data_IF_323610409960
#
_entry.id   IF_323610409960
#
_cell.length_a   1.000
_cell.length_b   1.000
_cell.length_c   1.000
_cell.angle_alpha   90.00
_cell.angle_beta   90.00
_cell.angle_gamma   90.00
#
_symmetry.space_group_name_H-M   'P 1'
#
loop_
_entity.id
_entity.type
_entity.pdbx_description
1 polymer ?
#
# COMPACT_ATOMS: atom_id res chain seq x y z
N UNK A 1 -36.12 -10.36 16.42
CA UNK A 1 -37.48 -10.01 16.33
C UNK A 1 -38.26 -11.36 16.35
N UNK A 2 -38.34 -11.70 17.97
CA UNK A 2 -38.84 -12.42 18.70
C UNK A 2 -39.94 -12.88 17.83
N UNK A 3 -40.57 -13.82 17.26
CA UNK A 3 -42.17 -14.60 16.76
C UNK A 3 -43.23 -14.49 17.60
N UNK A 4 -43.50 -14.08 17.66
CA UNK A 4 -44.96 -14.21 19.14
C UNK A 4 -45.55 -15.56 18.77
N UNK A 5 -45.03 -16.94 18.75
CA UNK A 5 -45.82 -17.91 18.89
C UNK A 5 -46.66 -17.81 20.05
N UNK A 6 -48.09 -18.00 19.68
CA UNK A 6 -49.20 -18.37 20.55
C UNK A 6 -48.73 -19.27 21.42
N UNK A 7 -48.36 -19.36 22.94
CA UNK A 7 -47.85 -20.13 23.93
C UNK A 7 -48.78 -21.10 24.14
N UNK A 8 -50.13 -20.65 24.42
CA UNK A 8 -51.32 -20.82 24.95
C UNK A 8 -52.41 -21.26 23.75
N UNK A 9 -52.92 -22.62 23.63
CA UNK A 9 -53.95 -22.96 22.75
C UNK A 9 -55.27 -22.66 22.85
N UNK A 10 -55.23 -21.46 23.84
CA UNK A 10 -56.76 -21.06 23.98
C UNK A 10 -57.75 -21.59 24.34
N UNK A 11 -57.23 -22.57 25.55
CA UNK A 11 -58.23 -23.49 26.27
C UNK A 11 -59.59 -22.68 26.75
N UNK A 12 -59.29 -21.93 27.94
CA UNK A 12 -59.91 -21.34 28.22
C UNK A 12 -60.42 -19.82 28.34
N UNK A 13 -61.35 -19.07 28.66
CA UNK A 13 -61.82 -17.83 28.43
C UNK A 13 -60.64 -16.73 28.87
N UNK A 14 -59.83 -17.67 29.91
CA UNK A 14 -58.99 -16.43 30.53
C UNK A 14 -57.17 -16.38 29.79
N UNK A 15 -57.01 -17.26 29.00
CA UNK A 15 -55.93 -17.82 28.15
C UNK A 15 -55.26 -16.22 28.04
N UNK A 16 -55.68 -15.55 26.93
CA UNK A 16 -55.17 -13.83 27.04
C UNK A 16 -54.51 -13.45 27.92
N UNK A 17 -55.41 -13.64 29.20
CA UNK A 17 -54.86 -12.42 30.16
C UNK A 17 -53.60 -13.29 30.65
N UNK A 18 -53.44 -14.75 30.57
CA UNK A 18 -52.70 -15.29 31.27
C UNK A 18 -51.38 -15.15 30.12
N UNK A 19 -51.64 -15.40 29.16
CA UNK A 19 -50.51 -14.99 28.69
C UNK A 19 -50.28 -13.54 28.09
N UNK A 20 -50.49 -12.40 28.69
CA UNK A 20 -50.28 -11.11 29.11
C UNK A 20 -49.61 -10.79 30.54
N UNK A 21 -49.95 -11.65 31.42
CA UNK A 21 -49.25 -11.85 32.79
C UNK A 21 -48.02 -12.53 32.45
N UNK A 22 -47.55 -13.42 31.63
CA UNK A 22 -46.52 -14.04 30.87
C UNK A 22 -45.44 -13.23 30.48
N UNK A 23 -46.13 -12.43 29.34
CA UNK A 23 -45.31 -11.53 29.11
C UNK A 23 -44.82 -10.41 29.49
N UNK A 24 -46.03 -10.00 30.72
CA UNK A 24 -45.26 -8.75 31.27
C UNK A 24 -44.14 -9.12 32.47
N UNK A 25 -44.23 -10.44 33.51
CA UNK A 25 -43.15 -11.18 34.11
C UNK A 25 -42.01 -11.31 32.91
N UNK A 26 -42.10 -11.73 31.76
CA UNK A 26 -40.83 -11.89 31.29
C UNK A 26 -40.17 -10.56 30.35
N UNK A 27 -41.21 -9.35 30.38
CA UNK A 27 -40.49 -8.08 29.99
C UNK A 27 -39.72 -7.55 31.15
N UNK A 28 -40.48 -8.00 32.32
CA UNK A 28 -39.37 -7.26 33.77
C UNK A 28 -38.28 -7.90 34.02
N UNK A 29 -38.50 -9.68 33.69
CA UNK A 29 -36.75 -10.20 34.03
C UNK A 29 -35.83 -9.44 32.91
N UNK A 30 -36.47 -9.21 31.72
CA UNK A 30 -35.43 -8.84 31.05
C UNK A 30 -34.76 -7.40 31.10
N UNK A 31 -35.41 -6.64 31.85
CA UNK A 31 -34.88 -5.47 32.40
C UNK A 31 -32.94 -5.19 32.93
N UNK A 32 -32.81 -6.60 33.54
CA UNK A 32 -31.30 -6.56 33.80
C UNK A 32 -30.42 -7.08 32.54
N UNK A 33 -30.68 -7.88 31.38
CA UNK A 33 -30.12 -8.02 29.85
C UNK A 33 -30.18 -6.52 29.15
N UNK A 34 -31.05 -5.77 29.35
CA UNK A 34 -31.47 -4.33 28.67
C UNK A 34 -30.07 -3.54 29.38
N UNK A 35 -30.12 -3.66 30.53
CA UNK A 35 -28.85 -3.04 31.29
C UNK A 35 -27.41 -3.57 31.14
N UNK A 36 -27.17 -4.58 31.12
CA UNK A 36 -26.50 -5.34 30.40
C UNK A 36 -25.30 -5.12 29.07
N UNK A 37 -26.63 -5.20 27.91
CA UNK A 37 -26.33 -4.60 26.62
C UNK A 37 -26.13 -3.26 26.39
N UNK A 38 -26.29 -2.06 27.25
CA UNK A 38 -26.10 -1.33 27.06
C UNK A 38 -24.62 -1.03 27.69
N UNK A 39 -24.47 -1.23 28.68
CA UNK A 39 -22.93 -1.67 28.78
C UNK A 39 -22.14 -2.29 28.17
N UNK A 40 -22.81 -3.18 27.47
CA UNK A 40 -21.49 -4.12 26.21
C UNK A 40 -21.52 -3.05 25.29
N UNK A 41 -22.70 -2.13 25.01
CA UNK A 41 -22.61 -1.13 24.27
C UNK A 41 -21.45 0.20 24.23
N UNK A 42 -21.30 0.47 25.78
CA UNK A 42 -20.26 1.51 26.30
C UNK A 42 -18.87 0.80 26.07
N UNK A 43 -18.46 -0.87 26.24
CA UNK A 43 -17.50 -1.18 26.14
C UNK A 43 -16.80 -1.11 24.68
N UNK A 44 -18.07 -1.39 23.81
CA UNK A 44 -17.20 -1.49 22.56
C UNK A 44 -16.98 -0.14 21.88
N UNK A 45 -17.99 0.66 22.46
CA UNK A 45 -17.20 1.93 22.28
C UNK A 45 -15.92 2.39 22.27
N UNK A 46 -15.74 2.35 23.88
CA UNK A 46 -14.27 2.00 24.16
C UNK A 46 -12.92 1.24 23.25
N UNK A 47 -13.46 0.09 23.23
CA UNK A 47 -12.57 -0.60 22.21
C UNK A 47 -12.23 -0.07 21.07
N UNK A 48 -13.18 0.57 20.30
CA UNK A 48 -13.54 1.27 18.98
C UNK A 48 -12.27 2.25 18.83
N UNK A 49 -12.77 3.06 20.04
CA UNK A 49 -11.81 4.92 20.38
C UNK A 49 -10.59 4.33 19.91
N UNK A 50 -9.95 3.45 21.04
CA UNK A 50 -8.75 2.56 21.42
C UNK A 50 -8.22 2.19 20.43
N UNK A 51 -9.03 1.96 19.15
CA UNK A 51 -8.59 1.00 18.23
C UNK A 51 -7.98 2.19 17.16
N UNK A 52 -9.24 3.41 17.17
CA UNK A 52 -9.03 4.48 16.54
C UNK A 52 -7.70 5.54 16.82
N UNK A 53 -6.83 5.58 18.15
CA UNK A 53 -5.86 6.32 18.72
C UNK A 53 -4.63 4.88 18.26
N UNK A 54 -4.81 4.30 18.23
CA UNK A 54 -3.39 2.98 18.11
C UNK A 54 -3.17 3.31 16.29
N UNK A 55 -4.36 3.02 15.55
CA UNK A 55 -4.22 3.68 13.92
C UNK A 55 -3.59 4.70 13.82
N UNK A 56 -4.10 5.64 14.43
CA UNK A 56 -3.47 7.28 14.55
C UNK A 56 -2.18 6.98 15.00
N UNK A 57 -1.74 6.80 16.19
CA UNK A 57 -0.59 6.70 16.80
C UNK A 57 1.04 5.69 15.84
N UNK A 58 -0.25 4.89 15.28
CA UNK A 58 1.02 3.70 14.53
C UNK A 58 0.90 5.10 13.03
N UNK A 59 0.28 5.88 12.53
CA UNK A 59 0.37 6.65 11.44
C UNK A 59 1.63 7.33 11.99
N UNK A 60 1.88 7.96 12.97
CA UNK A 60 2.64 9.20 13.45
C UNK A 60 3.98 8.11 13.32
N UNK A 61 4.22 7.27 13.71
CA UNK A 61 5.17 5.96 13.78
C UNK A 61 5.81 5.59 12.15
N UNK A 62 4.75 4.99 11.86
CA UNK A 62 4.84 5.34 10.16
C UNK A 62 5.79 6.43 9.55
N UNK A 63 4.80 7.62 9.70
CA UNK A 63 5.12 9.04 9.31
C UNK A 63 6.89 9.61 9.73
N UNK A 64 7.85 8.76 10.78
CA UNK A 64 8.53 9.00 11.62
C UNK A 64 9.49 8.16 10.63
N UNK A 65 9.14 7.40 10.56
CA UNK A 65 10.04 6.17 9.34
C UNK A 65 10.40 6.60 7.85
N UNK A 66 8.79 7.15 7.44
CA UNK A 66 9.01 8.26 6.11
C UNK A 66 9.96 9.14 6.27
N UNK A 67 10.37 9.79 7.32
CA UNK A 67 11.26 10.69 7.60
C UNK A 67 12.62 10.23 7.77
N UNK A 68 13.22 9.21 7.97
CA UNK A 68 13.88 8.22 8.09
C UNK A 68 14.49 7.69 6.53
N UNK A 69 13.51 7.31 5.75
CA UNK A 69 13.48 6.62 4.43
C UNK A 69 14.17 8.08 3.10
N UNK A 70 13.31 9.17 3.86
CA UNK A 70 13.29 10.50 2.82
C UNK A 70 14.83 10.89 3.03
N UNK A 71 15.36 10.86 4.72
CA UNK A 71 16.67 11.34 4.68
C UNK A 71 18.09 10.47 3.75
N UNK A 72 17.58 8.93 3.58
CA UNK A 72 18.57 8.70 2.96
C UNK A 72 18.12 8.67 1.24
N UNK A 73 17.22 9.60 1.03
CA UNK A 73 16.67 9.63 -0.37
C UNK A 73 18.12 10.63 -0.84
N UNK A 74 18.11 10.26 -2.18
CA UNK A 74 19.53 10.91 -2.93
C UNK A 74 18.55 11.74 -4.25
N UNK A 75 18.77 12.68 -5.05
CA UNK A 75 18.64 13.19 -6.01
C UNK A 75 20.09 13.52 -7.01
N UNK A 76 19.87 13.50 -8.09
CA UNK A 76 21.08 13.77 -9.15
C UNK A 76 20.70 15.15 -9.71
N UNK A 77 21.72 15.68 -9.80
CA UNK A 77 21.24 17.28 -10.75
C UNK A 77 22.67 16.74 -11.94
N UNK A 78 22.03 17.28 -13.26
CA UNK A 78 23.47 17.55 -14.13
C UNK A 78 23.68 19.04 -14.95
N UNK A 79 25.12 18.78 -15.32
CA UNK A 79 25.21 20.12 -15.75
C UNK A 79 24.85 20.34 -17.07
N UNK A 80 24.66 19.21 -17.69
CA UNK A 80 24.31 19.61 -18.92
C UNK A 80 23.42 18.47 -19.60
N UNK A 81 22.09 18.70 -19.51
CA UNK A 81 21.39 17.08 -19.71
C UNK A 81 21.42 16.98 -21.32
N UNK A 82 22.02 17.96 -22.08
CA UNK A 82 21.79 17.25 -23.66
C UNK A 82 23.35 15.87 -23.74
N UNK A 83 23.96 16.10 -22.59
CA UNK A 83 25.37 14.99 -22.93
C UNK A 83 24.98 14.10 -22.03
N UNK A 84 24.50 14.04 -20.28
CA UNK A 84 24.01 12.73 -19.85
C UNK A 84 22.76 12.73 -19.46
N UNK A 85 22.05 11.94 -19.27
CA UNK A 85 21.15 12.72 -18.07
C UNK A 85 21.31 11.42 -16.85
N UNK A 86 21.17 11.50 -15.30
CA UNK A 86 21.77 10.67 -14.38
C UNK A 86 20.66 10.23 -13.67
N UNK A 87 19.90 9.31 -13.19
CA UNK A 87 19.24 8.74 -12.47
C UNK A 87 20.30 7.91 -10.65
N UNK A 88 20.00 8.75 -9.95
CA UNK A 88 20.07 8.26 -8.37
C UNK A 88 19.56 7.34 -7.85
N UNK A 89 19.69 6.31 -7.17
CA UNK A 89 18.53 5.65 -6.16
C UNK A 89 19.26 5.77 -4.49
N UNK A 90 18.32 4.90 -3.99
CA UNK A 90 18.96 5.54 -2.00
C UNK A 90 20.41 5.25 -1.60
N UNK A 91 20.79 4.01 -2.93
CA UNK A 91 22.33 3.74 -2.35
C UNK A 91 23.14 4.92 -2.99
N UNK A 92 22.93 5.81 -3.71
CA UNK A 92 24.00 6.70 -4.63
C UNK A 92 24.94 7.25 -3.26
N UNK A 93 25.81 7.53 -3.78
CA UNK A 93 26.96 8.20 -2.34
C UNK A 93 26.67 9.57 -3.12
N UNK A 94 26.30 10.93 -2.10
CA UNK A 94 26.56 12.15 -2.30
C UNK A 94 27.69 12.53 -2.95
N UNK A 95 28.16 13.70 -4.08
CA UNK A 95 29.28 13.68 -4.52
C UNK A 95 28.88 14.51 -5.82
N UNK A 96 30.11 14.54 -6.12
CA UNK A 96 30.25 15.57 -7.76
C UNK A 96 31.26 14.38 -8.46
N UNK A 97 30.55 13.70 -9.92
CA UNK A 97 31.41 13.41 -10.61
C UNK A 97 30.88 14.04 -11.76
N UNK A 98 32.54 14.07 -12.45
CA UNK A 98 32.59 14.82 -13.97
C UNK A 98 32.86 13.54 -14.81
N UNK A 99 32.05 13.72 -16.00
CA UNK A 99 31.32 12.67 -17.10
C UNK A 99 32.21 13.47 -18.13
N UNK A 100 33.36 12.63 -18.97
CA UNK A 100 33.63 13.08 -20.21
C UNK A 100 33.22 11.98 -20.98
N UNK A 101 32.10 12.05 -22.09
CA UNK A 101 31.58 11.84 -23.26
C UNK A 101 32.31 11.30 -24.64
N UNK A 102 33.87 10.19 -24.66
CA UNK A 102 34.45 10.46 -25.82
C UNK A 102 33.36 10.18 -26.97
N UNK A 103 32.51 9.23 -26.87
CA UNK A 103 31.91 8.33 -27.71
C UNK A 103 30.48 7.99 -27.45
N UNK A 104 29.20 8.14 -28.02
CA UNK A 104 27.46 7.61 -27.67
C UNK A 104 27.96 6.21 -28.08
N UNK A 105 28.71 5.68 -29.05
CA UNK A 105 28.84 4.65 -29.79
C UNK A 105 27.48 4.23 -30.72
N UNK A 106 27.27 3.21 -31.31
CA UNK A 106 26.79 2.96 -32.52
C UNK A 106 26.38 1.41 -32.18
N UNK A 107 25.36 1.10 -32.59
CA UNK A 107 24.95 -0.02 -33.02
C UNK A 107 25.39 -0.74 -34.20
N UNK A 108 25.54 -2.04 -34.81
CA UNK A 108 25.77 -2.56 -36.22
C UNK A 108 24.68 -2.34 -36.77
N UNK A 109 24.59 -2.46 -37.72
CA UNK A 109 23.24 -2.23 -38.89
C UNK A 109 23.95 -2.91 -40.06
N UNK A 110 22.69 -3.86 -40.59
CA UNK A 110 23.32 -5.14 -41.60
C UNK A 110 21.69 -4.88 -42.17
N UNK A 111 21.92 -4.79 -43.79
CA UNK A 111 20.44 -5.33 -44.40
C UNK A 111 21.06 -6.61 -45.66
N UNK A 112 19.49 -6.75 -45.93
CA UNK A 112 19.50 -7.95 -46.81
C UNK A 112 19.88 -7.79 -48.36
N UNK A 113 20.91 -8.39 -48.97
CA UNK A 113 21.74 -7.88 -50.16
C UNK A 113 20.90 -7.20 -51.48
N UNK A 114 21.06 -6.63 -51.68
CA UNK A 114 20.48 -5.89 -53.51
C UNK A 114 20.22 -7.30 -54.33
N UNK A 115 21.06 -8.01 -54.27
CA UNK A 115 21.01 -9.20 -55.41
C UNK A 115 19.60 -10.40 -54.73
N UNK A 116 18.96 -10.79 -53.91
CA UNK A 116 18.16 -11.16 -53.39
C UNK A 116 16.79 -11.00 -54.34
N UNK A 117 16.19 -11.88 -54.19
CA UNK A 117 14.24 -11.74 -54.91
C UNK A 117 13.64 -10.11 -54.48
N UNK A 118 13.30 -9.59 -55.28
CA UNK A 118 12.58 -8.40 -54.81
C UNK A 118 11.32 -8.87 -53.97
N UNK A 119 11.07 -7.35 -52.94
CA UNK A 119 9.60 -8.03 -52.04
C UNK A 119 9.26 -6.49 -52.28
N UNK A 120 7.92 -6.85 -52.80
CA UNK A 120 6.61 -5.66 -53.04
C UNK A 120 5.49 -5.67 -52.00
N UNK A 121 5.51 -7.08 -51.08
CA UNK A 121 4.59 -7.30 -50.52
C UNK A 121 5.92 -8.13 -49.56
N UNK A 122 5.30 -7.70 -48.10
CA UNK A 122 6.50 -8.37 -47.21
C UNK A 122 5.41 -9.52 -46.43
N UNK A 123 4.42 -9.36 -46.43
CA UNK A 123 2.99 -10.30 -45.99
C UNK A 123 2.91 -11.68 -46.72
N UNK A 124 3.33 -11.62 -48.14
CA UNK A 124 3.56 -12.73 -48.82
C UNK A 124 4.79 -13.03 -49.51
N UNK A 125 5.73 -12.49 -49.66
CA UNK A 125 7.03 -12.60 -50.55
C UNK A 125 7.92 -12.66 -49.53
N UNK A 126 9.10 -13.51 -49.43
CA UNK A 126 10.25 -13.69 -49.08
C UNK A 126 11.54 -13.05 -49.68
N UNK A 127 12.87 -13.48 -48.89
CA UNK A 127 13.80 -13.27 -49.75
C UNK A 127 14.52 -14.23 -49.96
N UNK A 128 14.26 -15.44 -49.08
CA UNK A 128 14.82 -16.55 -49.27
C UNK A 128 13.48 -17.92 -49.19
N UNK A 129 13.51 -18.94 -49.63
CA UNK A 129 12.65 -20.27 -49.97
C UNK A 129 12.54 -20.78 -48.58
N UNK A 130 14.07 -20.92 -47.89
CA UNK A 130 14.20 -21.60 -46.83
C UNK A 130 13.64 -21.45 -45.74
N UNK A 131 13.27 -22.51 -44.85
CA UNK A 131 12.11 -23.03 -43.98
C UNK A 131 12.97 -22.65 -42.59
N UNK A 132 14.65 -23.08 -42.78
CA UNK A 132 15.36 -22.75 -41.32
C UNK A 132 16.33 -21.61 -42.16
N UNK A 133 16.91 -20.84 -41.20
CA UNK A 133 18.06 -20.05 -41.41
C UNK A 133 18.53 -19.97 -39.84
N UNK A 134 20.18 -19.67 -39.92
CA UNK A 134 21.30 -19.58 -38.93
C UNK A 134 21.55 -17.81 -39.11
N UNK A 135 21.09 -17.16 -38.04
CA UNK A 135 21.20 -15.68 -36.99
C UNK A 135 22.56 -16.26 -37.12
N UNK A 136 23.64 -15.67 -36.84
CA UNK A 136 24.81 -15.00 -36.21
C UNK A 136 25.19 -14.03 -36.07
N UNK A 137 24.94 -13.40 -34.94
CA UNK A 137 25.22 -12.75 -33.70
C UNK A 137 26.96 -12.56 -33.17
N UNK A 138 27.89 -11.85 -33.80
CA UNK A 138 28.97 -11.99 -32.61
C UNK A 138 29.90 -13.20 -32.36
N UNK A 139 29.49 -14.10 -33.16
CA UNK A 139 30.03 -15.76 -33.76
C UNK A 139 29.19 -16.87 -32.91
N UNK A 140 28.00 -16.29 -32.24
CA UNK A 140 27.30 -17.08 -31.47
C UNK A 140 25.68 -17.35 -33.07
N UNK A 141 25.78 -18.44 -33.22
CA UNK A 141 24.85 -19.08 -34.14
C UNK A 141 23.06 -19.24 -33.27
N UNK A 142 22.00 -18.61 -33.99
CA UNK A 142 20.58 -18.60 -33.66
C UNK A 142 19.83 -19.55 -34.85
N UNK A 143 19.04 -20.43 -34.49
CA UNK A 143 18.17 -21.35 -35.24
C UNK A 143 16.52 -19.99 -35.79
N UNK A 144 16.43 -20.48 -36.51
CA UNK A 144 15.51 -18.92 -37.07
C UNK A 144 14.64 -20.18 -38.03
N UNK A 145 13.46 -20.38 -37.39
CA UNK A 145 12.52 -20.94 -38.01
C UNK A 145 11.34 -20.21 -37.91
N UNK A 146 10.80 -18.99 -39.25
CA UNK A 146 9.84 -18.54 -39.37
C UNK A 146 8.33 -19.66 -39.59
N UNK A 147 7.61 -18.79 -39.15
CA UNK A 147 6.00 -19.56 -38.94
C UNK A 147 5.44 -19.59 -40.94
N UNK A 148 5.88 -18.77 -41.41
CA UNK A 148 5.54 -19.16 -42.65
C UNK A 148 6.60 -18.05 -43.69
N UNK A 149 6.93 -18.83 -44.99
CA UNK A 149 7.71 -18.15 -45.86
C UNK A 149 7.48 -16.53 -46.41
N UNK A 150 6.46 -15.57 -45.27
CA UNK A 150 7.18 -14.55 -46.12
C UNK A 150 8.39 -13.41 -45.03
N UNK A 151 8.76 -12.37 -45.78
CA UNK A 151 8.92 -11.24 -44.75
C UNK A 151 9.14 -10.66 -43.53
N UNK A 152 7.50 -10.65 -43.40
CA UNK A 152 7.19 -10.23 -42.45
C UNK A 152 7.29 -11.23 -40.80
N UNK A 153 7.06 -12.72 -41.19
CA UNK A 153 7.36 -13.84 -40.62
C UNK A 153 8.84 -14.11 -40.20
N UNK A 154 9.62 -13.83 -41.52
CA UNK A 154 11.07 -14.39 -40.81
C UNK A 154 12.09 -12.72 -39.79
N UNK A 155 10.83 -11.33 -40.10
CA UNK A 155 11.43 -10.15 -38.92
C UNK A 155 10.84 -10.65 -37.44
N UNK A 156 9.75 -11.22 -37.82
CA UNK A 156 9.27 -11.97 -36.23
C UNK A 156 9.49 -12.86 -35.42
N UNK A 157 9.86 -13.39 -36.57
CA UNK A 157 10.78 -15.13 -35.84
C UNK A 157 12.67 -14.34 -35.26
N UNK A 158 13.27 -13.57 -36.00
CA UNK A 158 14.40 -13.21 -35.81
C UNK A 158 13.95 -12.00 -34.44
N UNK A 159 13.32 -11.08 -34.55
CA UNK A 159 12.94 -10.43 -32.91
C UNK A 159 12.60 -11.49 -31.81
N UNK A 160 11.91 -12.61 -31.71
CA UNK A 160 11.81 -13.75 -31.35
C UNK A 160 12.52 -14.37 -30.64
N UNK A 161 13.68 -14.41 -31.25
CA UNK A 161 15.18 -15.58 -31.39
C UNK A 161 15.89 -15.36 -29.99
N UNK A 162 15.95 -14.04 -29.04
CA UNK A 162 16.73 -13.68 -28.44
C UNK A 162 18.12 -13.11 -28.65
N UNK A 163 18.12 -12.97 -29.67
CA UNK A 163 19.65 -12.86 -30.56
C UNK A 163 20.60 -11.34 -30.34
N UNK A 164 19.84 -10.87 -29.22
CA UNK A 164 20.02 -9.60 -29.31
C UNK A 164 20.30 -8.45 -30.64
N UNK A 165 19.24 -8.79 -31.67
CA UNK A 165 18.87 -8.03 -32.46
C UNK A 165 17.99 -7.51 -32.86
N UNK A 166 17.41 -6.45 -33.10
CA UNK A 166 15.85 -6.28 -33.78
C UNK A 166 15.97 -6.39 -35.57
N UNK A 167 15.17 -6.73 -35.54
CA UNK A 167 14.44 -6.70 -37.24
C UNK A 167 13.73 -5.68 -37.50
N UNK A 168 13.65 -5.10 -38.60
CA UNK A 168 12.93 -3.83 -39.49
C UNK A 168 12.74 -4.37 -40.53
N UNK A 169 11.31 -4.21 -41.82
CA UNK A 169 11.29 -3.99 -42.70
C UNK A 169 11.13 -2.40 -43.08
N UNK A 170 12.27 -2.30 -44.29
CA UNK A 170 12.08 -0.96 -44.91
C UNK A 170 12.04 -0.81 -46.63
N UNK A 171 11.38 0.00 -46.76
CA UNK A 171 10.97 0.20 -47.62
C UNK A 171 11.41 1.32 -48.80
N UNK A 172 12.70 0.68 -49.75
CA UNK A 172 13.38 1.39 -50.63
C UNK A 172 13.30 1.93 -51.74
N UNK A 173 11.86 1.42 -52.10
CA UNK A 173 11.14 1.56 -53.47
C UNK A 173 10.27 3.24 -53.09
N UNK A 174 9.75 3.35 -54.36
CA UNK A 174 8.29 3.88 -54.67
C UNK A 174 6.90 3.63 -53.63
N UNK A 175 5.90 4.44 -53.40
CA UNK A 175 4.55 3.87 -53.16
C UNK A 175 4.05 3.02 -54.28
N UNK A 176 4.07 3.56 -55.56
CA UNK A 176 3.95 3.32 -56.77
C UNK A 176 5.08 1.82 -57.45
N UNK A 177 6.02 1.69 -56.93
CA UNK A 177 7.14 0.26 -56.96
C UNK A 177 7.85 0.56 -55.73
N UNK A 178 6.87 -0.13 -54.60
CA UNK A 178 7.70 -0.75 -53.10
C UNK A 178 8.64 -1.92 -53.54
N UNK A 179 9.84 -1.66 -52.40
CA UNK A 179 10.94 -2.66 -52.89
C UNK A 179 11.39 -2.77 -51.23
N UNK A 180 11.12 -3.80 -50.50
CA UNK A 180 10.82 -4.13 -48.69
C UNK A 180 12.22 -5.25 -49.06
N UNK A 181 12.78 -4.63 -47.62
CA UNK A 181 14.69 -5.09 -47.65
C UNK A 181 14.17 -5.12 -46.33
N UNK A 182 14.69 -6.64 -45.52
CA UNK A 182 14.71 -6.76 -44.17
C UNK A 182 16.31 -6.20 -43.80
N UNK A 183 15.94 -4.98 -42.67
CA UNK A 183 16.90 -4.23 -41.89
C UNK A 183 17.20 -4.82 -40.56
N UNK A 184 18.46 -5.38 -40.12
CA UNK A 184 18.90 -5.93 -38.82
C UNK A 184 19.62 -5.02 -37.85
N UNK A 185 19.43 -5.04 -36.72
CA UNK A 185 20.52 -3.55 -35.76
C UNK A 185 20.26 -4.26 -34.12
N UNK A 186 21.60 -4.09 -34.27
CA UNK A 186 21.96 -5.08 -32.64
C UNK A 186 21.59 -4.38 -31.88
N UNK A 187 21.04 -4.69 -30.39
CA UNK A 187 20.51 -4.01 -29.36
C UNK A 187 22.12 -3.59 -28.66
N UNK A 188 22.95 -4.55 -28.66
CA UNK A 188 24.37 -3.77 -28.02
C UNK A 188 25.30 -3.05 -29.07
N UNK A 189 25.84 -2.08 -28.19
CA UNK A 189 26.93 -0.85 -29.04
C UNK A 189 27.74 -1.88 -29.41
N UNK A 190 28.76 -1.85 -30.28
CA UNK A 190 30.02 -2.21 -30.87
C UNK A 190 29.58 -3.01 -32.16
N UNK A 191 31.48 -2.74 -32.65
CA UNK A 191 30.93 -3.59 -34.10
C UNK A 191 30.69 -5.20 -33.99
N UNK A 192 30.02 -5.68 -33.60
CA UNK A 192 29.24 -7.30 -33.62
C UNK A 192 28.85 -7.43 -35.42
N UNK A 193 29.63 -8.21 -35.87
CA UNK A 193 29.12 -9.21 -36.74
C UNK A 193 27.60 -9.91 -37.07
N UNK A 194 26.95 -9.25 -38.04
CA UNK A 194 25.46 -9.67 -37.66
C UNK A 194 25.14 -10.66 -39.24
N UNK A 195 25.15 -11.80 -39.35
CA UNK A 195 25.34 -12.48 -40.62
C UNK A 195 23.75 -13.65 -40.06
N UNK A 196 23.25 -13.47 -41.76
CA UNK A 196 21.66 -14.54 -41.74
C UNK A 196 22.08 -15.30 -42.99
N UNK A 197 21.96 -16.39 -42.46
CA UNK A 197 22.48 -17.49 -43.96
C UNK A 197 21.12 -18.39 -44.00
N UNK A 198 21.07 -19.04 -45.12
CA UNK A 198 19.88 -19.64 -45.58
C UNK A 198 20.23 -21.32 -45.93
N UNK A 199 21.46 -21.50 -45.48
CA UNK A 199 22.15 -23.18 -45.65
C UNK A 199 22.71 -23.24 -46.56
N UNK A 200 22.76 -21.73 -47.89
CA UNK A 200 22.94 -21.82 -48.84
C UNK A 200 23.96 -20.22 -49.10
N UNK A 201 23.52 -19.46 -48.67
CA UNK A 201 24.32 -18.01 -48.94
C UNK A 201 23.89 -17.26 -47.83
N UNK A 202 24.89 -16.10 -47.65
CA UNK A 202 24.34 -15.04 -46.96
C UNK A 202 23.40 -14.33 -47.46
N UNK A 203 22.96 -13.83 -46.45
CA UNK A 203 21.47 -12.84 -47.10
C UNK A 203 21.59 -11.12 -46.76
N UNK A 204 22.67 -10.90 -45.72
CA UNK A 204 22.54 -9.76 -45.46
C UNK A 204 24.36 -9.00 -45.68
N UNK A 205 24.26 -7.86 -45.49
CA UNK A 205 25.28 -7.38 -45.85
C UNK A 205 25.66 -6.37 -44.82
N UNK A 206 26.77 -5.68 -43.84
CA UNK A 206 26.61 -4.70 -43.17
C UNK A 206 26.58 -3.39 -43.99
N UNK A 207 25.68 -2.62 -43.13
CA UNK A 207 25.11 -1.21 -44.00
C UNK A 207 26.24 -0.39 -43.09
N UNK A 208 26.23 -0.26 -41.69
CA UNK A 208 26.85 0.47 -41.04
C UNK A 208 28.05 -0.83 -39.71
N UNK A 209 29.29 -0.62 -39.88
CA UNK A 209 29.65 -1.13 -38.58
C UNK A 209 29.41 -0.58 -37.00
N UNK A 210 29.20 -1.06 -36.03
CA UNK A 210 28.78 -0.30 -34.58
C UNK A 210 30.00 0.43 -34.07
N UNK A 211 30.28 0.81 -33.12
CA UNK A 211 30.85 1.24 -32.22
C UNK A 211 30.59 1.15 -30.92
N UNK A 212 31.29 0.74 -29.91
CA UNK A 212 31.25 0.65 -28.62
C UNK A 212 31.14 2.14 -27.79
N UNK A 213 30.57 2.76 -26.78
CA UNK A 213 30.23 3.56 -25.91
C UNK A 213 31.43 3.88 -25.07
N UNK A 214 32.09 5.19 -25.17
CA UNK A 214 33.63 5.61 -24.40
C UNK A 214 33.08 6.85 -23.67
N UNK A 215 33.74 6.72 -22.47
CA UNK A 215 33.55 7.57 -21.96
C UNK A 215 35.13 7.62 -20.42
N UNK A 216 34.88 8.55 -19.22
CA UNK A 216 35.65 8.86 -18.99
C UNK A 216 35.41 9.15 -17.47
N UNK A 217 35.62 8.95 -16.12
CA UNK A 217 34.75 9.71 -14.63
C UNK A 217 35.98 10.39 -14.30
N UNK A 218 35.94 11.46 -13.89
CA UNK A 218 36.67 12.33 -12.76
C UNK A 218 38.31 12.61 -14.07
N UNK A 219 37.98 12.01 -14.59
CA UNK A 219 39.45 12.64 -16.28
C UNK A 219 40.17 10.98 -15.41
N UNK A 220 39.70 9.47 -15.54
CA UNK A 220 40.15 8.64 -15.32
C UNK A 220 39.32 7.94 -15.79
N UNK A 221 39.89 6.51 -16.64
CA UNK A 221 40.99 6.13 -16.78
C UNK A 221 41.76 7.16 -17.94
N UNK A 222 43.02 7.16 -17.97
CA UNK A 222 43.49 8.10 -19.65
C UNK A 222 42.65 7.43 -20.84
N UNK A 223 42.68 6.25 -20.53
CA UNK A 223 42.27 5.45 -21.66
C UNK A 223 40.80 4.95 -21.50
N UNK A 224 40.15 5.37 -22.33
CA UNK A 224 38.47 5.94 -21.79
C UNK A 224 37.50 3.79 -21.78
N UNK A 225 37.11 4.24 -20.98
CA UNK A 225 36.15 3.03 -20.53
C UNK A 225 35.14 2.98 -21.74
N UNK A 226 35.31 1.78 -22.42
CA UNK A 226 34.23 1.31 -22.91
C UNK A 226 33.41 0.33 -22.83
N UNK A 227 31.77 0.31 -23.43
CA UNK A 227 30.69 0.23 -23.30
C UNK A 227 29.93 -0.14 -24.11
N UNK A 228 29.12 -1.61 -23.93
CA UNK A 228 28.15 -2.32 -25.13
C UNK A 228 26.41 -1.61 -25.06
N UNK A 229 27.03 -0.83 -23.82
CA UNK A 229 25.41 -0.19 -23.70
C UNK A 229 25.63 1.68 -23.91
N UNK A 230 24.28 2.91 -23.55
CA UNK A 230 24.44 4.17 -23.32
C UNK A 230 24.25 3.91 -22.42
N UNK A 231 23.00 3.57 -21.45
CA UNK A 231 23.26 3.52 -19.70
C UNK A 231 24.33 2.65 -19.45
N UNK A 232 25.41 3.77 -18.56
CA UNK A 232 26.14 2.92 -17.32
C UNK A 232 26.30 3.45 -15.97
N UNK A 233 26.48 2.17 -15.69
CA UNK A 233 26.60 2.75 -13.77
C UNK A 233 27.92 2.97 -13.54
N UNK A 234 28.17 4.25 -13.22
CA UNK A 234 29.46 5.10 -12.35
C UNK A 234 29.97 5.08 -11.31
N UNK A 235 29.12 4.59 -10.47
CA UNK A 235 29.25 4.83 -8.99
C UNK A 235 27.92 3.54 -8.48
N UNK A 236 27.86 3.27 -7.25
CA UNK A 236 27.00 2.27 -6.60
C UNK A 236 26.01 2.98 -6.17
N UNK A 237 24.37 2.66 -7.21
CA UNK A 237 23.53 3.35 -6.98
C UNK A 237 23.27 4.63 -8.35
N UNK A 238 24.70 4.68 -9.06
CA UNK A 238 24.00 5.96 -9.76
C UNK A 238 24.72 5.42 -11.26
N UNK A 239 23.49 5.44 -12.22
CA UNK A 239 23.57 5.54 -13.43
C UNK A 239 23.48 6.33 -14.34
N UNK A 240 24.50 6.20 -15.27
CA UNK A 240 23.70 7.86 -16.38
C UNK A 240 23.71 7.25 -17.78
N UNK A 241 22.97 7.81 -18.65
CA UNK A 241 23.14 8.12 -19.85
C UNK A 241 23.45 8.55 -20.89
N UNK A 242 24.49 7.94 -21.86
CA UNK A 242 25.57 9.08 -22.50
C UNK A 242 24.44 9.47 -23.47
N UNK A 243 23.96 10.77 -24.15
CA UNK A 243 23.41 11.21 -25.06
C UNK A 243 24.01 11.80 -26.15
N UNK A 244 25.00 12.75 -25.75
CA UNK A 244 25.89 13.36 -26.46
C UNK A 244 27.41 13.40 -26.23
N UNK A 245 28.51 13.31 -27.07
CA UNK A 245 29.78 13.65 -26.65
C UNK A 245 30.08 15.44 -26.11
N UNK A 246 30.84 15.12 -24.89
CA UNK A 246 31.22 16.72 -24.05
C UNK A 246 31.31 16.07 -23.28
N UNK A 247 31.60 17.08 -22.05
CA UNK A 247 31.58 17.01 -20.87
C UNK A 247 30.20 17.67 -19.75
N UNK A 248 30.15 17.01 -18.31
CA UNK A 248 29.28 17.00 -18.02
C UNK A 248 29.55 16.88 -16.65
N UNK A 249 29.23 17.44 -15.62
CA UNK A 249 29.37 16.86 -14.37
C UNK A 249 27.76 16.77 -13.48
N UNK A 250 28.09 15.39 -12.73
CA UNK A 250 26.71 14.94 -12.06
C UNK A 250 26.80 14.91 -10.74
N UNK A 251 25.81 15.86 -9.92
CA UNK A 251 26.28 16.12 -8.54
C UNK A 251 24.89 15.30 -7.89
N UNK A 252 25.53 14.16 -7.11
CA UNK A 252 24.29 13.81 -6.53
C UNK A 252 23.99 14.15 -4.88
N UNK A 253 23.36 14.61 -4.36
CA UNK A 253 22.94 15.22 -3.16
C UNK A 253 21.73 14.64 -2.25
N UNK A 254 21.62 15.21 -1.07
CA UNK A 254 20.47 14.22 -0.51
C UNK A 254 19.23 15.13 -0.97
N UNK A 255 17.86 14.25 -1.11
CA UNK A 255 16.81 15.11 -1.48
C UNK A 255 16.11 15.53 -0.73
N UNK A 256 16.45 17.20 -0.12
CA UNK A 256 15.33 18.12 0.19
C UNK A 256 14.14 17.79 0.42
N UNK A 257 13.47 17.66 -1.01
CA UNK A 257 12.12 17.97 -1.28
C UNK A 257 11.74 16.66 -1.09
N UNK A 258 12.49 15.32 -1.01
CA UNK A 258 11.82 13.91 -0.29
C UNK A 258 11.67 14.34 1.27
N UNK A 259 12.36 14.88 2.01
CA UNK A 259 12.58 15.11 3.28
C UNK A 259 11.57 16.08 3.47
N UNK A 260 11.34 16.90 2.82
CA UNK A 260 10.12 18.24 3.01
C UNK A 260 8.66 17.37 2.76
N UNK A 261 8.55 16.44 2.18
CA UNK A 261 7.34 15.73 1.81
C UNK A 261 6.94 14.75 3.08
N UNK A 262 8.13 14.48 3.94
CA UNK A 262 7.99 13.19 5.08
C UNK A 262 7.87 13.94 6.46
N UNK A 263 8.71 15.49 6.11
CA UNK A 263 7.92 15.84 7.18
C UNK A 263 6.69 17.21 7.38
N UNK A 264 6.14 16.86 6.08
CA UNK A 264 4.60 17.29 5.91
C UNK A 264 3.54 16.24 6.08
N UNK A 265 4.45 15.18 5.84
CA UNK A 265 3.80 14.04 5.81
C UNK A 265 3.41 13.62 7.76
N UNK A 266 4.29 13.64 8.26
CA UNK A 266 4.61 13.52 9.55
C UNK A 266 3.75 14.98 10.84
N UNK A 267 3.59 15.77 10.28
CA UNK A 267 2.70 17.26 10.66
C UNK A 267 1.33 16.66 10.55
N UNK A 268 1.04 16.30 9.52
CA UNK A 268 -0.26 15.78 9.06
C UNK A 268 -0.70 14.48 10.06
N UNK A 269 0.04 13.71 10.03
CA UNK A 269 -0.38 12.15 11.10
C UNK A 269 -0.39 12.54 12.54
N UNK A 270 0.65 13.72 13.19
CA UNK A 270 0.44 14.53 14.28
C UNK A 270 -0.55 15.03 14.18
N UNK A 271 -1.15 15.63 14.03
CA UNK A 271 -2.23 16.45 14.14
C UNK A 271 -3.26 15.66 13.61
N UNK A 272 -3.39 14.32 12.88
CA UNK A 272 -4.63 13.57 13.23
C UNK A 272 -4.81 12.85 14.71
N UNK A 273 -3.81 12.55 14.94
CA UNK A 273 -3.91 12.16 16.61
C UNK A 273 -4.21 13.14 17.50
N UNK A 274 -3.19 14.30 17.38
CA UNK A 274 -3.87 15.36 18.04
C UNK A 274 -5.55 15.87 18.54
N UNK A 275 -6.38 15.54 17.53
CA UNK A 275 -7.53 15.46 16.62
C UNK A 275 -8.17 14.39 17.52
N UNK A 276 -8.33 13.31 17.00
CA UNK A 276 -8.52 12.14 17.89
C UNK A 276 -8.35 12.36 19.31
N UNK A 277 -7.23 12.27 19.76
CA UNK A 277 -7.40 12.98 21.26
C UNK A 277 -8.01 13.60 21.59
N UNK A 278 -8.37 15.18 20.85
CA UNK A 278 -9.45 16.21 21.13
C UNK A 278 -10.74 15.99 21.23
N UNK A 279 -11.25 14.74 20.87
CA UNK A 279 -12.84 13.93 20.77
C UNK A 279 -13.21 13.61 21.72
N UNK A 280 -11.98 13.27 22.76
CA UNK A 280 -12.14 12.55 23.82
C UNK A 280 -11.75 13.39 25.50
N UNK A 281 -12.27 14.49 24.99
CA UNK A 281 -11.64 15.44 25.91
C UNK A 281 -13.12 16.30 26.52
N UNK A 282 -13.62 16.80 27.75
CA UNK A 282 -14.04 18.24 28.02
C UNK A 282 -15.85 17.12 28.04
N UNK A 283 -16.33 18.04 28.35
CA UNK A 283 -17.77 17.82 28.95
C UNK A 283 -18.19 17.28 27.33
N UNK A 284 -19.07 16.13 27.13
CA UNK A 284 -19.82 15.52 25.93
C UNK A 284 -18.67 14.95 25.27
N UNK A 285 -17.21 14.45 25.82
CA UNK A 285 -15.96 14.20 24.61
C UNK A 285 -16.77 12.71 24.83
N UNK A 286 -15.88 11.99 23.57
CA UNK A 286 -16.02 10.19 23.27
C UNK A 286 -15.58 9.49 24.36
N UNK A 287 -15.67 8.34 24.10
CA UNK A 287 -16.09 6.99 24.85
C UNK A 287 -14.39 7.01 25.70
N UNK A 288 -13.83 7.63 25.81
CA UNK A 288 -12.66 7.78 26.71
C UNK A 288 -12.47 9.17 27.48
N UNK A 289 -13.73 9.72 27.45
CA UNK A 289 -13.62 10.66 28.66
C UNK A 289 -13.01 9.87 30.18
N UNK A 290 -12.13 10.97 30.66
CA UNK A 290 -10.95 10.54 31.82
C UNK A 290 -10.39 9.59 31.97
N UNK A 291 -10.16 8.88 30.91
CA UNK A 291 -9.13 7.70 30.38
C UNK A 291 -7.89 8.30 31.22
N UNK A 292 -7.33 7.69 31.51
CA UNK A 292 -5.32 8.09 31.86
C UNK A 292 -4.86 8.07 30.79
N UNK A 293 -4.89 7.45 30.04
CA UNK A 293 -4.33 7.28 28.43
C UNK A 293 -4.15 8.28 27.63
N UNK A 294 -5.25 8.90 27.50
CA UNK A 294 -5.85 10.50 26.99
C UNK A 294 -4.43 11.43 27.31
N UNK A 295 -4.02 11.52 28.80
CA UNK A 295 -3.22 12.18 29.51
C UNK A 295 -1.87 11.68 28.64
N UNK A 296 -1.71 10.60 29.17
CA UNK A 296 -0.36 10.06 28.72
C UNK A 296 0.02 9.92 27.32
N UNK A 297 -0.87 9.93 26.18
CA UNK A 297 -0.60 9.77 24.30
C UNK A 297 -0.62 11.25 24.17
N UNK A 298 -1.30 12.46 24.82
CA UNK A 298 -1.44 13.87 24.70
C UNK A 298 0.36 13.84 25.28
N UNK A 299 0.48 13.75 26.46
CA UNK A 299 2.05 14.14 26.88
C UNK A 299 3.27 13.52 25.93
N UNK A 300 3.03 12.55 25.47
CA UNK A 300 4.10 11.74 24.30
C UNK A 300 4.07 12.74 23.28
N UNK A 301 2.64 13.22 22.56
CA UNK A 301 2.61 13.95 21.51
C UNK A 301 3.34 15.23 21.35
N UNK A 302 3.33 15.33 22.80
CA UNK A 302 4.35 17.08 23.31
C UNK A 302 5.66 16.67 23.30
N UNK A 303 6.03 15.91 23.95
CA UNK A 303 7.28 15.48 24.37
C UNK A 303 7.94 15.32 22.77
N UNK A 304 7.20 14.55 21.34
CA UNK A 304 7.82 14.62 20.20
C UNK A 304 7.83 16.36 19.43
N UNK A 305 7.02 17.03 19.72
CA UNK A 305 7.04 18.61 19.37
C UNK A 305 7.72 19.18 20.10
N UNK A 306 8.24 18.79 21.16
CA UNK A 306 8.93 19.98 22.05
C UNK A 306 10.54 19.22 21.88
N UNK A 307 10.73 18.40 20.80
CA UNK A 307 12.31 18.01 20.81
C UNK A 307 13.35 19.33 20.46
N UNK A 308 14.51 18.93 21.68
CA UNK A 308 15.32 19.41 21.16
C UNK A 308 16.55 19.00 21.44
N UNK A 309 17.89 19.02 20.37
CA UNK A 309 19.19 18.92 20.09
C UNK A 309 20.12 19.10 19.07
N UNK A 310 21.07 18.63 18.65
CA UNK A 310 22.09 18.75 18.23
C UNK A 310 22.94 19.93 18.45
N UNK A 311 23.63 20.47 17.80
CA UNK A 311 25.08 21.06 17.88
C UNK A 311 25.06 22.21 17.22
N UNK A 312 24.44 22.21 16.28
CA UNK A 312 24.65 23.44 14.97
C UNK A 312 23.76 24.33 15.04
N UNK A 313 23.20 24.57 13.96
CA UNK A 313 22.28 25.87 13.35
C UNK A 313 20.60 25.00 13.54
N UNK A 314 20.67 24.51 13.62
CA UNK A 314 19.47 23.29 13.94
C UNK A 314 19.20 22.71 15.35
N UNK A 315 18.24 23.13 16.20
CA UNK A 315 17.99 22.84 17.34
C UNK A 315 16.73 22.30 17.75
N UNK A 316 15.84 22.59 17.08
CA UNK A 316 14.42 21.77 17.50
C UNK A 316 13.46 22.15 15.73
N UNK A 317 12.51 21.31 16.42
CA UNK A 317 12.02 21.06 15.12
C UNK A 317 11.28 22.58 14.08
N UNK A 318 11.36 23.52 15.04
CA UNK A 318 10.94 25.12 14.28
C UNK A 318 11.98 25.60 13.46
N UNK A 319 12.85 25.35 13.57
CA UNK A 319 14.29 25.72 12.90
C UNK A 319 14.22 25.14 11.45
N UNK A 320 13.16 23.20 11.15
CA UNK A 320 13.11 22.95 10.07
C UNK A 320 11.61 23.36 9.52
N UNK A 321 11.05 24.38 10.08
CA UNK A 321 10.09 24.75 9.61
C UNK A 321 8.74 24.33 10.21
N UNK A 322 8.46 23.56 11.30
CA UNK A 322 7.90 22.52 11.90
C UNK A 322 7.16 23.56 13.11
N UNK A 323 6.04 24.31 13.22
CA UNK A 323 5.76 25.31 14.36
C UNK A 323 4.51 24.72 15.43
N UNK A 324 4.56 24.70 16.36
CA UNK A 324 3.21 24.05 17.16
C UNK A 324 2.30 25.06 17.65
N UNK A 325 0.86 25.07 17.20
CA UNK A 325 0.37 26.41 17.56
C UNK A 325 -0.32 26.14 19.13
N UNK A 326 -1.22 26.90 19.44
CA UNK A 326 -1.89 27.02 20.64
C UNK A 326 -2.67 25.59 20.72
N UNK A 327 -3.36 25.22 19.84
CA UNK A 327 -4.59 24.39 20.08
C UNK A 327 -3.38 22.75 19.84
N UNK A 328 -1.94 22.90 20.26
CA UNK A 328 -1.21 21.55 20.15
C UNK A 328 -0.99 20.80 18.29
N UNK A 329 -1.39 21.80 18.06
CA UNK A 329 -0.99 21.25 16.24
C UNK A 329 0.54 21.92 15.24
N UNK A 330 1.31 20.97 14.73
CA UNK A 330 1.83 21.12 13.83
C UNK A 330 1.81 21.76 12.62
N UNK A 331 2.27 22.92 12.45
CA UNK A 331 2.34 23.31 10.95
C UNK A 331 3.66 23.36 10.21
N UNK A 332 3.77 22.84 9.27
CA UNK A 332 4.92 22.87 8.07
C UNK A 332 4.89 23.73 7.33
N UNK A 333 5.90 24.71 7.24
CA UNK A 333 6.51 25.65 6.22
C UNK A 333 7.84 25.44 5.75
N UNK A 334 7.73 24.31 4.10
CA UNK A 334 8.46 24.01 3.32
C UNK A 334 9.91 24.97 3.18
N UNK A 335 9.60 26.33 3.04
CA UNK A 335 10.59 27.69 2.42
C UNK A 335 11.52 27.52 3.52
N UNK A 336 10.79 27.53 4.99
CA UNK A 336 12.15 27.60 5.98
C UNK A 336 12.65 26.05 6.13
N UNK A 337 12.31 24.99 5.90
CA UNK A 337 12.94 23.91 5.77
C UNK A 337 13.96 23.77 4.35
N UNK A 338 13.80 24.06 3.16
CA UNK A 338 14.52 23.82 2.44
C UNK A 338 15.79 25.30 2.45
N UNK A 339 15.49 26.13 3.07
CA UNK A 339 16.52 27.51 3.50
C UNK A 339 17.63 26.60 4.38
N UNK A 340 16.92 25.83 5.29
CA UNK A 340 17.92 25.03 6.49
C UNK A 340 18.66 23.90 5.78
N UNK A 341 17.72 23.48 5.26
CA UNK A 341 18.61 22.19 4.14
C UNK A 341 19.54 22.84 2.97
N UNK A 342 19.46 23.80 2.77
CA UNK A 342 20.39 24.34 1.83
C UNK A 342 21.51 25.05 2.48
N UNK A 343 21.59 25.94 3.75
CA UNK A 343 22.34 26.52 4.37
C UNK A 343 23.21 25.24 5.22
N UNK A 344 22.35 24.42 5.46
CA UNK A 344 23.80 23.91 7.04
C UNK A 344 22.32 22.53 6.65
N UNK A 345 23.00 21.48 5.68
CA UNK A 345 22.47 19.83 5.32
C UNK A 345 23.07 19.21 6.37
N UNK A 346 24.00 19.60 7.01
CA UNK A 346 24.70 18.58 7.84
C UNK A 346 24.44 18.79 9.28
N UNK A 347 24.04 19.85 10.23
CA UNK A 347 23.21 20.08 11.07
C UNK A 347 22.04 19.81 11.09
N UNK A 348 21.16 19.39 9.66
CA UNK A 348 19.86 19.19 9.45
C UNK A 348 19.71 17.43 9.71
N UNK A 349 20.98 16.55 9.08
CA UNK A 349 21.20 15.59 9.44
C UNK A 349 21.41 15.44 10.33
N UNK A 350 22.38 15.79 11.77
CA UNK A 350 22.80 15.77 12.34
C UNK A 350 21.02 15.86 14.02
N UNK A 351 20.54 17.03 13.40
CA UNK A 351 19.74 17.36 14.02
C UNK A 351 18.24 15.82 14.02
N UNK A 352 17.77 15.71 12.81
CA UNK A 352 17.27 14.70 12.43
C UNK A 352 17.95 13.38 13.19
N UNK A 353 19.21 12.94 12.89
CA UNK A 353 19.81 11.85 13.48
C UNK A 353 19.36 10.39 12.68
N UNK A 354 19.15 9.51 12.77
CA UNK A 354 18.61 7.91 12.79
C UNK A 354 17.83 7.24 13.74
N UNK A 355 16.72 6.43 13.20
CA UNK A 355 16.15 5.44 14.68
C UNK A 355 16.84 4.79 15.33
N UNK A 356 18.32 4.21 15.10
CA UNK A 356 19.03 3.78 15.50
C UNK A 356 19.84 4.16 16.48
N UNK A 357 21.00 5.73 15.95
CA UNK A 357 21.92 5.85 16.81
C UNK A 357 21.48 7.34 17.58
N UNK A 358 21.41 8.30 17.17
CA UNK A 358 20.70 9.60 17.87
C UNK A 358 19.50 10.46 16.99
N UNK A 359 19.49 11.71 17.60
CA UNK A 359 18.27 12.77 17.34
C UNK A 359 17.35 12.41 17.15
N UNK A 360 16.54 13.65 16.52
CA UNK A 360 14.89 13.25 16.76
C UNK A 360 14.57 12.00 16.21
N UNK A 361 14.66 11.40 15.27
CA UNK A 361 14.80 10.18 14.80
C UNK A 361 14.55 8.97 15.76
N UNK A 362 15.37 9.00 16.50
CA UNK A 362 16.13 7.69 17.65
C UNK A 362 14.59 8.54 18.71
N UNK A 363 14.80 9.26 19.25
CA UNK A 363 13.57 9.52 20.22
C UNK A 363 12.37 9.82 20.24
N UNK A 364 11.83 10.16 18.51
CA UNK A 364 11.00 10.05 18.70
C UNK A 364 10.47 8.29 18.29
N UNK A 365 11.39 7.58 17.06
CA UNK A 365 10.78 6.28 17.84
C UNK A 365 10.82 5.37 18.77
N UNK A 366 11.46 5.51 19.67
CA UNK A 366 11.63 4.96 21.19
C UNK A 366 10.72 5.29 21.42
N UNK A 367 9.82 6.68 21.90
CA UNK A 367 8.80 6.92 22.30
C UNK A 367 7.79 6.29 21.82
N UNK A 368 7.53 6.41 20.75
CA UNK A 368 6.25 5.59 20.04
C UNK A 368 6.44 4.12 20.20
N UNK A 369 7.65 3.55 20.25
CA UNK A 369 7.74 1.89 20.40
C UNK A 369 7.27 1.36 21.27
N UNK A 370 7.47 2.67 22.43
CA UNK A 370 7.01 2.72 24.27
C UNK A 370 5.30 1.99 24.07
N UNK A 371 5.01 3.02 23.01
CA UNK A 371 3.07 3.17 23.24
C UNK A 371 2.67 2.00 22.53
N UNK A 372 3.05 1.96 21.59
CA UNK A 372 2.60 0.88 20.04
C UNK A 372 3.52 -0.50 19.92
N UNK A 373 4.01 -0.74 21.33
CA UNK A 373 5.09 -2.20 21.67
C UNK A 373 3.83 -3.60 21.54
N UNK A 374 3.60 -4.35 21.03
CA UNK A 374 2.46 -5.17 20.46
C UNK A 374 2.48 -6.22 21.68
N UNK A 375 3.55 -6.57 22.74
CA UNK A 375 3.93 -7.23 23.71
C UNK A 375 3.33 -6.15 25.28
N UNK A 376 4.04 -5.29 25.46
CA UNK A 376 3.90 -4.07 26.51
C UNK A 376 3.62 -2.74 26.07
N UNK A 377 3.16 -2.83 24.68
CA UNK A 377 2.95 -1.14 24.73
C UNK A 377 1.81 -1.10 25.50
N UNK A 378 1.49 0.45 26.06
CA UNK A 378 0.29 1.12 26.29
C UNK A 378 -0.75 1.09 25.75
N UNK A 379 -1.12 1.39 24.91
CA UNK A 379 -1.92 1.07 24.01
C UNK A 379 -2.76 -0.54 23.69
N UNK A 380 -1.57 -1.15 23.59
CA UNK A 380 -1.80 -3.30 23.41
C UNK A 380 -2.57 -3.29 24.70
N UNK A 381 -1.70 -2.94 25.73
CA UNK A 381 -2.71 -3.35 27.08
C UNK A 381 -3.96 -2.94 27.55
N UNK A 382 -3.83 -1.66 26.95
CA UNK A 382 -5.40 -1.37 27.08
C UNK A 382 -6.32 -1.54 26.37
N UNK A 383 -6.02 -1.59 25.39
CA UNK A 383 -7.17 -2.40 24.68
C UNK A 383 -7.49 -4.19 24.64
N UNK A 384 -6.26 -4.91 25.22
CA UNK A 384 -6.45 -6.22 25.81
C UNK A 384 -7.62 -6.17 26.98
N UNK A 385 -6.89 -4.80 27.82
CA UNK A 385 -7.64 -4.80 28.87
C UNK A 385 -9.20 -4.57 28.84
N UNK A 386 -9.56 -3.77 27.51
CA UNK A 386 -11.01 -3.62 27.01
C UNK A 386 -11.73 -4.92 26.49
N UNK A 387 -11.10 -5.64 25.62
CA UNK A 387 -11.17 -6.78 25.18
C UNK A 387 -12.01 -7.83 26.15
N UNK A 388 -10.88 -8.08 27.32
CA UNK A 388 -11.27 -8.46 28.43
C UNK A 388 -12.46 -8.25 28.88
N UNK A 389 -12.97 -7.33 29.08
CA UNK A 389 -13.91 -6.70 30.07
C UNK A 389 -15.21 -6.94 29.02
N UNK A 390 -15.24 -6.45 27.48
CA UNK A 390 -16.19 -7.31 26.80
C UNK A 390 -16.43 -8.43 27.13
N UNK A 391 -15.50 -9.77 26.75
CA UNK A 391 -15.77 -10.95 27.09
C UNK A 391 -16.59 -11.39 28.15
N UNK A 392 -15.84 -10.61 29.14
CA UNK A 392 -16.91 -11.09 30.84
C UNK A 392 -17.68 -10.72 30.54
N UNK A 393 -18.22 -9.28 29.88
CA UNK A 393 -19.94 -8.62 29.53
C UNK A 393 -20.80 -9.87 28.53
N UNK A 394 -20.50 -10.62 28.04
CA UNK A 394 -20.15 -11.34 26.65
C UNK A 394 -21.21 -12.92 27.84
N UNK A 395 -20.45 -12.98 28.31
CA UNK A 395 -20.68 -14.28 29.35
C UNK A 395 -21.75 -13.77 30.35
N UNK A 396 -21.51 -12.38 30.88
CA UNK A 396 -22.56 -12.06 31.79
C UNK A 396 -24.30 -12.04 31.36
N UNK A 397 -24.62 -11.65 29.95
CA UNK A 397 -25.48 -11.53 29.20
C UNK A 397 -26.12 -12.88 28.64
N UNK A 398 -25.30 -14.08 28.47
CA UNK A 398 -25.12 -15.32 28.11
C UNK A 398 -26.11 -15.73 29.35
N UNK A 399 -25.00 -15.95 30.40
CA UNK A 399 -26.25 -16.04 31.67
C UNK A 399 -27.74 -15.93 32.42
N UNK A 400 -27.68 -14.50 32.11
CA UNK A 400 -29.26 -13.90 32.27
C UNK A 400 -29.55 -14.19 31.46
N UNK A 401 -30.02 -14.18 29.79
CA UNK A 401 -30.18 -14.77 29.24
C UNK A 401 -30.79 -16.06 29.33
N UNK A 402 -29.94 -17.11 29.71
CA UNK A 402 -30.13 -18.56 29.88
C UNK A 402 -31.17 -18.07 31.60
N UNK A 403 -30.92 -17.49 32.42
CA UNK A 403 -31.49 -17.42 33.06
C UNK A 403 -33.25 -17.49 32.89
N UNK A 404 -33.41 -16.18 32.11
CA UNK A 404 -34.65 -15.36 31.76
C UNK A 404 -35.27 -16.30 30.70
N UNK A 405 -34.39 -17.19 30.01
CA UNK A 405 -35.18 -18.82 29.48
C UNK A 405 -35.58 -19.75 30.17
N UNK A 406 -35.09 -19.99 31.03
CA UNK A 406 -35.56 -20.88 32.46
C UNK A 406 -36.89 -20.58 32.97
N UNK A 407 -37.03 -19.08 33.33
CA UNK A 407 -37.94 -18.64 33.72
C UNK A 407 -38.88 -18.65 33.11
N UNK A 408 -39.14 -18.64 31.85
CA UNK A 408 -40.01 -18.28 30.75
C UNK A 408 -40.83 -19.53 30.31
N UNK A 409 -39.42 -20.82 30.16
CA UNK A 409 -39.78 -21.95 29.99
C UNK A 409 -40.74 -22.31 31.85
N UNK A 410 -40.51 -21.73 32.45
CA UNK A 410 -40.90 -22.38 33.70
C UNK A 410 -42.36 -21.99 33.97
N UNK A 411 -42.98 -20.51 33.45
CA UNK A 411 -44.01 -19.68 33.62
C UNK A 411 -44.55 -20.22 32.63
N UNK A 412 -44.54 -20.57 31.16
CA UNK A 412 -45.18 -21.03 30.05
C UNK A 412 -45.80 -22.64 30.57
N UNK A 413 -45.13 -23.08 30.80
CA UNK A 413 -45.28 -24.47 31.84
C UNK A 413 -46.76 -24.24 33.00
N UNK A 414 -46.45 -23.24 33.96
CA UNK A 414 -47.30 -23.10 35.15
C UNK A 414 -48.58 -22.66 34.40
N UNK A 415 -48.42 -21.61 33.67
CA UNK A 415 -49.55 -20.77 33.29
C UNK A 415 -50.61 -21.86 31.83
N UNK A 416 -49.70 -22.43 31.37
CA UNK A 416 -50.16 -23.60 30.74
C UNK A 416 -51.05 -24.63 31.42
N UNK A 417 -50.84 -25.29 32.17
CA UNK A 417 -51.49 -26.08 33.24
C UNK A 417 -52.70 -25.17 34.04
N UNK A 418 -52.69 -23.83 34.62
CA UNK A 418 -53.52 -23.54 34.94
C UNK A 418 -55.03 -23.47 33.78
N UNK A 419 -54.48 -22.98 32.67
CA UNK A 419 -55.07 -22.20 31.56
C UNK A 419 -55.83 -23.95 31.48
N UNK A 420 -55.83 -24.88 31.42
CA UNK A 420 -56.10 -26.65 31.12
C UNK A 420 -57.45 -26.58 32.36
N UNK A 421 -56.56 -26.20 33.52
CA UNK A 421 -57.49 -26.50 34.25
C UNK A 421 -58.78 -25.83 34.80
N UNK A 422 -58.90 -24.25 34.22
CA UNK A 422 -59.60 -23.28 34.21
C UNK A 422 -61.11 -24.22 32.83
N UNK A 423 -60.08 -24.23 31.94
CA UNK A 423 -60.74 -24.89 30.48
C UNK A 423 -62.19 -26.22 31.02
N UNK A 424 -61.44 -26.79 32.11
CA UNK A 424 -61.71 -28.46 32.39
C UNK A 424 -63.39 -28.10 33.91
N UNK A 425 -62.70 -27.08 34.38
CA UNK A 425 -63.53 -25.99 35.09
C UNK A 425 -64.83 -25.51 34.68
N UNK A 426 -64.63 -24.60 33.18
CA UNK A 426 -65.29 -23.71 32.79
C UNK A 426 -66.64 -25.12 32.10
N UNK A 427 -65.48 -26.36 31.67
CA UNK A 427 -66.67 -27.31 31.34
C UNK A 427 -67.74 -28.02 32.03
N UNK A 428 -67.65 -28.34 33.22
CA UNK A 428 -67.81 -28.60 34.09
C UNK A 428 -69.34 -27.76 34.65
N UNK A 429 -68.57 -26.43 34.46
CA UNK A 429 -70.03 -25.55 35.01
C UNK A 429 -70.93 -25.52 34.01
N UNK A 430 -70.80 -25.72 32.52
CA UNK A 430 -71.39 -26.15 31.79
C UNK A 430 -72.32 -26.80 31.63
N UNK A 431 -71.57 -28.30 32.30
CA UNK A 431 -72.38 -29.34 32.12
C UNK A 431 -73.81 -29.32 33.23
N UNK A 432 -73.37 -28.73 34.71
CA UNK A 432 -73.73 -28.68 35.56
C UNK A 432 -75.14 -27.66 34.94
N UNK A 433 -74.65 -26.25 34.88
CA UNK A 433 -75.91 -25.22 33.92
C UNK A 433 -76.79 -26.18 33.06
N UNK A 434 -76.43 -26.97 31.99
CA UNK A 434 -76.97 -27.67 31.01
C UNK A 434 -78.12 -28.71 31.76
N UNK A 435 -77.16 -29.16 33.15
CA UNK A 435 -78.52 -30.26 34.19
C UNK A 435 -79.70 -29.60 34.82
N UNK A 436 -79.02 -28.74 35.20
CA UNK A 436 -79.93 -27.73 36.24
C UNK A 436 -81.21 -27.31 34.79
N UNK A 437 -80.60 -26.60 34.09
CA UNK A 437 -81.70 -26.68 32.92
C UNK A 437 -82.59 -27.35 32.58
N UNK A 438 -82.43 -27.94 32.06
CA UNK A 438 -82.81 -30.03 31.97
C UNK A 438 -83.89 -30.24 32.68
N UNK A 439 -83.26 -29.98 34.22
CA UNK A 439 -84.39 -30.71 35.19
C UNK A 439 -85.55 -29.53 35.53
N UNK A 440 -85.12 -27.84 35.39
CA UNK A 440 -86.15 -27.08 35.23
C UNK A 440 -87.54 -27.52 34.51
N UNK A 441 -87.01 -28.07 32.93
CA UNK A 441 -87.82 -27.74 32.24
C UNK A 441 -88.64 -28.98 32.05
N UNK A 442 -88.18 -29.97 33.29
CA UNK A 442 -89.26 -31.03 32.86
C UNK A 442 -90.07 -30.93 34.65
N UNK A 443 -90.11 -29.91 34.64
CA UNK A 443 -91.11 -29.44 36.27
C UNK A 443 -91.33 -28.39 35.47
N UNK A 444 -92.08 -28.16 34.67
CA UNK A 444 -93.10 -27.15 33.67
C UNK A 444 -93.86 -28.40 32.85
#
# INVERSE_FOLDING_TARGET
MSSNSNIFTGASRYSSDLQQVLTRAVKIASLPLNLLNNQLTTLQSRSDALNSLDGKFAAVLSAIQGISTAADSTTSSVSDTDIVAAHSDPSALPGTYSIHVVSQGAPTKAMSLGTLPAVTDPSLQSITTSGSLTLTVGGTPFTITPTSNTLSALADAINSSGANVTANIINLGSPSAPNYKLSLQTTKLGDIAVQLNDGSQDLLSTLSAGAQAQYQINGQPSTPISSDSRTVTIAPGLTVDLLQTGDADVVVSQSSSAQANALSAFATAYNAAVDELTTHRGQGGGALVGDPIISTLSQSLRSLAGFTGGSGAVQNLTDLGLTLDRSGKLSFDQTVFESAAAAHPNDVAAFLGSPASNGFLKSATDALNTLEDPISGILETTKAGAQTAIDRQNRRIDDEQSRIDALTKDLTGRMAAADALIASLEQQVTYFSTLFGSMNAQNK
#
